data_IF_143614448710
#
_entry.id   IF_143614448710
#
_cell.length_a   1.000
_cell.length_b   1.000
_cell.length_c   1.000
_cell.angle_alpha   90.00
_cell.angle_beta   90.00
_cell.angle_gamma   90.00
#
_symmetry.space_group_name_H-M   'P 1'
#
loop_
_entity.id
_entity.type
_entity.pdbx_description
1 polymer ?
#
# COMPACT_ATOMS: atom_id res chain seq x y z
N UNK A 1 4.64 18.82 -11.56
CA UNK A 1 3.52 17.55 -11.10
C UNK A 1 4.64 16.30 -11.22
N UNK A 2 5.25 15.10 -10.00
CA UNK A 2 5.01 16.06 -8.56
C UNK A 2 6.01 15.96 -7.89
N UNK A 3 5.82 16.79 -6.86
CA UNK A 3 7.14 17.16 -5.78
C UNK A 3 6.65 15.26 -4.86
N UNK A 4 7.77 14.55 -5.25
CA UNK A 4 7.60 13.64 -4.08
C UNK A 4 8.71 14.24 -3.05
N UNK A 5 7.81 14.89 -1.96
CA UNK A 5 7.88 15.64 -0.87
C UNK A 5 8.73 15.39 0.26
N UNK A 6 9.53 15.81 0.25
CA UNK A 6 10.68 15.99 2.06
C UNK A 6 9.48 15.05 2.90
N UNK A 7 8.07 15.26 3.35
CA UNK A 7 7.01 14.87 3.74
C UNK A 7 6.80 13.32 3.58
N UNK A 8 7.36 12.98 2.70
CA UNK A 8 6.86 11.12 2.63
C UNK A 8 7.88 10.60 3.14
N UNK A 9 9.21 11.05 3.25
CA UNK A 9 10.35 10.83 3.33
C UNK A 9 10.30 10.40 5.03
N UNK A 10 9.74 11.66 5.67
CA UNK A 10 9.88 11.99 7.28
C UNK A 10 8.34 10.73 7.69
N UNK A 11 7.91 10.53 6.97
CA UNK A 11 6.57 9.71 7.73
C UNK A 11 7.27 8.23 7.46
N UNK A 12 7.97 7.92 6.93
CA UNK A 12 8.43 6.44 6.66
C UNK A 12 9.09 5.87 7.53
N UNK A 13 9.49 6.46 8.57
CA UNK A 13 10.01 6.34 10.10
C UNK A 13 9.09 5.87 10.80
N UNK A 14 7.87 6.27 10.66
CA UNK A 14 6.83 5.68 11.88
C UNK A 14 6.12 4.48 11.34
N UNK A 15 6.57 4.06 9.95
CA UNK A 15 5.15 2.96 9.72
C UNK A 15 5.26 1.86 10.21
N UNK A 16 3.70 1.15 10.41
CA UNK A 16 3.31 0.17 10.76
C UNK A 16 3.85 -1.23 9.96
N UNK A 17 4.93 -2.22 10.06
CA UNK A 17 5.50 -3.15 9.51
C UNK A 17 4.43 -3.64 8.75
N UNK A 18 3.47 -4.46 9.30
CA UNK A 18 2.24 -5.43 9.38
C UNK A 18 1.33 -4.69 8.11
N UNK A 19 1.24 -2.91 7.39
CA UNK A 19 0.74 -2.12 6.77
C UNK A 19 1.29 -2.15 5.80
N UNK A 20 2.80 -2.55 5.23
CA UNK A 20 3.87 -2.48 4.03
C UNK A 20 3.30 -3.75 3.89
N UNK A 21 3.69 -4.77 4.60
CA UNK A 21 3.25 -6.03 4.52
C UNK A 21 2.14 -6.31 3.98
N UNK A 22 0.84 -5.75 4.26
CA UNK A 22 -0.26 -5.74 3.49
C UNK A 22 -0.03 -5.62 1.77
N UNK A 23 0.85 -4.06 1.82
CA UNK A 23 0.35 -3.10 0.63
C UNK A 23 1.72 -4.14 0.06
N UNK A 24 2.91 -4.92 -0.15
CA UNK A 24 3.49 -5.45 -1.08
C UNK A 24 3.01 -6.68 -1.32
N UNK A 25 2.33 -7.35 -0.31
CA UNK A 25 1.56 -8.87 -0.60
C UNK A 25 0.78 -8.71 -1.94
N UNK A 26 -0.30 -7.24 -1.51
CA UNK A 26 -1.44 -7.41 -2.41
C UNK A 26 -1.04 -6.78 -3.90
N UNK A 27 0.58 -6.13 -4.50
CA UNK A 27 0.72 -6.13 -5.33
C UNK A 27 1.98 -7.20 -5.98
N UNK A 28 2.46 -8.71 -4.66
CA UNK A 28 2.55 -9.62 -5.66
C UNK A 28 1.64 -10.10 -5.87
N UNK A 29 0.57 -10.36 -4.99
CA UNK A 29 -1.03 -11.47 -5.77
C UNK A 29 -2.09 -10.64 -6.33
N UNK A 30 -1.71 -8.80 -6.48
CA UNK A 30 -2.76 -8.62 -7.86
C UNK A 30 -4.22 -8.19 -7.42
N UNK A 31 -4.60 -9.16 -5.93
CA UNK A 31 -5.95 -9.12 -5.87
C UNK A 31 -5.97 -8.97 -3.81
N UNK A 32 -6.87 -8.27 -3.62
CA UNK A 32 -6.92 -8.07 -1.70
C UNK A 32 -7.47 -9.40 -1.53
N UNK A 33 -7.76 -10.19 -2.46
CA UNK A 33 -8.16 -11.50 -1.60
C UNK A 33 -7.25 -12.78 -1.57
N UNK A 34 -6.81 -12.56 -2.91
CA UNK A 34 -5.07 -13.32 -2.73
C UNK A 34 -4.26 -13.16 -1.58
N UNK A 35 -4.03 -11.58 -1.57
CA UNK A 35 -3.36 -10.98 -0.78
C UNK A 35 -3.58 -11.71 1.20
N UNK A 36 -5.37 -11.52 1.20
CA UNK A 36 -5.71 -12.12 2.55
C UNK A 36 -5.38 -13.62 2.52
N UNK A 37 -5.60 -14.42 1.67
CA UNK A 37 -5.36 -16.02 1.82
C UNK A 37 -3.66 -16.15 2.20
N UNK A 38 -2.99 -15.41 1.42
CA UNK A 38 -1.37 -15.64 1.51
C UNK A 38 -1.09 -14.85 3.25
N UNK A 39 -1.79 -13.94 4.15
CA UNK A 39 -1.23 -13.92 5.08
C UNK A 39 -1.99 -14.05 5.84
N UNK A 40 -2.69 -15.18 5.72
CA UNK A 40 -3.45 -15.90 6.89
C UNK A 40 -4.89 -15.23 7.26
N UNK A 41 -4.88 -13.84 7.02
CA UNK A 41 -6.36 -12.88 7.61
C UNK A 41 -7.48 -12.70 6.55
N UNK A 42 -8.75 -11.56 6.84
CA UNK A 42 -9.36 -11.64 5.97
C UNK A 42 -9.36 -10.36 5.42
N UNK A 43 -9.88 -10.87 4.23
CA UNK A 43 -9.40 -9.58 3.19
C UNK A 43 -10.22 -8.07 3.47
N UNK A 44 -11.11 -7.74 4.59
CA UNK A 44 -11.46 -6.51 5.22
C UNK A 44 -10.35 -6.29 5.84
N UNK A 45 -9.28 -7.08 6.37
CA UNK A 45 -8.28 -6.43 7.57
C UNK A 45 -7.08 -6.17 6.66
N UNK A 46 -6.86 -6.60 5.89
CA UNK A 46 -6.04 -6.16 4.01
C UNK A 46 -6.28 -4.75 4.18
N UNK A 47 -7.30 -4.70 3.48
CA UNK A 47 -7.98 -3.70 3.09
C UNK A 47 -7.98 -2.35 4.03
N UNK A 48 -8.28 -2.84 5.59
CA UNK A 48 -8.06 -1.72 6.27
C UNK A 48 -6.31 -1.32 6.73
N UNK A 49 -5.75 -2.27 6.35
CA UNK A 49 -4.26 -1.92 6.44
C UNK A 49 -3.85 -1.67 5.57
N UNK A 50 -3.95 -1.20 4.44
CA UNK A 50 -3.75 -0.62 3.60
C UNK A 50 -4.38 0.99 3.31
N UNK A 51 -5.57 0.89 3.57
CA UNK A 51 -6.28 2.71 4.08
C UNK A 51 -5.66 2.61 5.03
N UNK A 52 -4.77 2.21 6.26
CA UNK A 52 -4.34 2.82 7.07
C UNK A 52 -3.11 3.47 6.80
N UNK A 53 -2.42 2.62 6.08
CA UNK A 53 -0.87 3.04 5.47
C UNK A 53 -0.67 4.33 4.41
N UNK A 54 -2.16 4.56 3.72
CA UNK A 54 -2.40 5.48 2.91
C UNK A 54 -2.92 6.95 3.84
N UNK A 55 -3.62 6.62 5.11
CA UNK A 55 -3.60 7.51 5.91
C UNK A 55 -2.55 8.27 6.68
N UNK A 56 -1.26 7.34 7.39
CA UNK A 56 -0.65 7.93 7.49
C UNK A 56 0.40 8.71 7.08
N UNK A 57 0.53 8.00 5.17
CA UNK A 57 1.37 8.58 4.58
C UNK A 57 0.91 9.99 4.03
N UNK A 58 -0.99 10.04 4.10
CA UNK A 58 -1.02 10.86 3.69
C UNK A 58 -2.00 11.10 1.80
N UNK A 59 -1.46 10.15 1.54
CA UNK A 59 -1.52 9.27 0.35
C UNK A 59 -2.20 8.27 -0.36
N UNK A 60 -2.75 8.17 -1.55
CA UNK A 60 -3.43 6.99 -1.98
C UNK A 60 -2.13 6.23 -2.66
N UNK A 61 -2.03 4.78 -2.41
CA UNK A 61 -1.00 3.85 -3.28
C UNK A 61 -1.55 3.24 -4.14
N UNK A 62 -2.70 3.25 -4.52
CA UNK A 62 -3.10 2.34 -4.94
C UNK A 62 -4.62 3.34 -5.14
N UNK A 63 -4.82 3.11 -7.06
CA UNK A 63 -6.01 3.78 -7.67
C UNK A 63 -6.86 2.35 -7.86
N UNK A 64 -8.44 2.38 -7.40
CA UNK A 64 -9.33 1.34 -7.83
C UNK A 64 -9.60 1.98 -9.13
N UNK A 65 -9.43 1.03 -10.24
CA UNK A 65 -10.24 0.92 -11.29
C UNK A 65 -11.20 -0.05 -10.98
N UNK A 66 -12.19 -0.07 -11.39
CA UNK A 66 -12.97 -1.42 -11.09
C UNK A 66 -13.06 -2.54 -11.93
N UNK A 67 -11.86 -2.71 -12.23
CA UNK A 67 -11.57 -4.16 -12.82
C UNK A 67 -10.02 -4.25 -12.89
N UNK A 68 -9.14 -3.36 -12.57
CA UNK A 68 -7.77 -3.27 -12.27
C UNK A 68 -7.48 -2.60 -10.84
N UNK A 69 -6.61 -3.12 -9.97
CA UNK A 69 -5.63 -2.85 -9.11
C UNK A 69 -4.27 -1.93 -9.45
N UNK A 70 -4.43 -1.05 -9.92
CA UNK A 70 -3.41 -0.14 -10.86
C UNK A 70 -2.69 1.05 -9.28
N UNK A 71 -1.17 1.29 -9.85
CA UNK A 71 -0.60 1.83 -8.59
C UNK A 71 -0.19 3.01 -8.94
N UNK A 72 -0.59 3.83 -7.90
CA UNK A 72 -0.25 5.66 -7.98
C UNK A 72 1.33 5.71 -8.29
N UNK A 73 1.68 6.77 -8.39
CA UNK A 73 3.13 7.16 -9.00
C UNK A 73 3.71 7.00 -7.15
N UNK A 74 3.11 7.51 -5.99
CA UNK A 74 3.45 7.21 -4.85
C UNK A 74 3.50 5.74 -4.37
N UNK A 75 2.67 5.09 -4.83
CA UNK A 75 2.66 3.43 -4.89
C UNK A 75 3.52 3.03 -5.74
N UNK A 76 4.00 3.42 -6.85
CA UNK A 76 5.46 2.70 -7.22
C UNK A 76 6.36 3.62 -6.62
N UNK A 77 6.81 4.04 -6.12
CA UNK A 77 7.93 4.96 -5.55
C UNK A 77 7.95 3.81 -4.14
N UNK A 78 7.01 4.15 -3.64
CA UNK A 78 7.28 3.19 -1.85
C UNK A 78 7.55 1.56 -2.64
N UNK A 79 6.80 0.87 -3.42
CA UNK A 79 7.12 -0.46 -3.89
C UNK A 79 8.44 -0.40 -3.92
N UNK A 80 8.91 0.12 -4.79
CA UNK A 80 10.36 0.43 -5.25
C UNK A 80 11.50 -0.15 -3.85
N UNK A 81 11.05 0.96 -2.91
CA UNK A 81 11.83 0.96 -1.88
C UNK A 81 11.28 0.44 -0.94
N UNK A 82 10.48 -0.73 -0.85
CA UNK A 82 9.87 -1.43 0.13
C UNK A 82 10.59 -2.89 -0.54
N UNK A 83 11.00 -3.31 -1.60
CA UNK A 83 11.75 -4.33 -1.88
C UNK A 83 12.82 -4.41 -1.62
#
# INVERSE_FOLDING_TARGET
MGCTDKVFCEKLIMLSTESLIAFTTIMDCGSFTAAADKLGVTASNVSRSLAQLEKQLGVRLLTRTTRRLDLTAEGAWLLERAA
#
